data_IF_542838465916
#
_entry.id   IF_542838465916
#
_cell.length_a   1.000
_cell.length_b   1.000
_cell.length_c   1.000
_cell.angle_alpha   90.00
_cell.angle_beta   90.00
_cell.angle_gamma   90.00
#
_symmetry.space_group_name_H-M   'P 1'
#
loop_
_entity.id
_entity.type
_entity.pdbx_description
1 polymer ?
#
# COMPACT_ATOMS: atom_id res chain seq x y z
N UNK A 1 -27.59 14.22 -3.15
CA UNK A 1 -26.95 15.07 -3.60
C UNK A 1 -27.06 15.52 -4.83
N UNK A 2 -26.55 16.47 -5.55
CA UNK A 2 -26.69 16.62 -7.04
C UNK A 2 -25.75 15.27 -7.69
N UNK A 3 -24.59 14.97 -6.80
CA UNK A 3 -23.89 13.83 -7.64
C UNK A 3 -24.54 12.47 -7.35
N UNK A 4 -25.59 12.54 -6.41
CA UNK A 4 -26.02 10.93 -5.45
C UNK A 4 -26.88 10.61 -6.55
N UNK A 5 -27.65 11.89 -7.26
CA UNK A 5 -28.71 11.33 -8.19
C UNK A 5 -28.32 10.80 -9.36
N UNK A 6 -27.16 12.19 -9.83
CA UNK A 6 -26.65 11.40 -10.59
C UNK A 6 -25.77 9.98 -10.87
N UNK A 7 -25.70 9.65 -9.56
CA UNK A 7 -24.81 8.59 -9.78
C UNK A 7 -25.68 7.68 -9.82
N UNK A 8 -26.73 7.62 -9.13
CA UNK A 8 -28.60 6.79 -9.08
C UNK A 8 -28.67 6.54 -10.57
N UNK A 9 -29.05 7.55 -11.37
CA UNK A 9 -29.46 7.52 -12.82
C UNK A 9 -28.08 6.98 -13.31
N UNK A 10 -26.71 7.05 -13.45
CA UNK A 10 -26.21 6.07 -14.13
C UNK A 10 -26.09 4.63 -13.75
N UNK A 11 -26.14 4.27 -12.52
CA UNK A 11 -26.07 3.15 -12.01
C UNK A 11 -27.39 2.08 -12.64
N UNK A 12 -29.04 2.94 -12.61
CA UNK A 12 -30.12 2.42 -13.06
C UNK A 12 -30.19 2.12 -14.57
N UNK A 13 -29.21 2.66 -15.31
CA UNK A 13 -29.19 2.02 -16.44
C UNK A 13 -28.28 1.38 -16.72
N UNK A 14 -27.66 0.68 -15.77
CA UNK A 14 -27.30 -1.44 -16.04
C UNK A 14 -26.69 -1.51 -17.12
N UNK A 15 -25.70 -0.82 -17.27
CA UNK A 15 -24.97 -0.23 -18.95
C UNK A 15 -23.76 -0.77 -18.47
N UNK A 16 -22.74 -1.49 -19.20
CA UNK A 16 -21.37 -1.14 -19.40
C UNK A 16 -20.86 -0.05 -20.25
N UNK A 17 -21.72 0.47 -20.86
CA UNK A 17 -21.01 1.91 -21.61
C UNK A 17 -21.13 2.97 -21.17
N UNK A 18 -21.27 3.25 -19.60
CA UNK A 18 -21.53 3.95 -18.71
C UNK A 18 -20.32 4.03 -17.40
N UNK A 19 -20.01 2.95 -17.70
CA UNK A 19 -18.77 2.76 -16.51
C UNK A 19 -17.47 4.36 -16.43
N UNK A 20 -17.20 4.56 -17.61
CA UNK A 20 -16.41 6.19 -17.71
C UNK A 20 -17.16 7.28 -16.53
N UNK A 21 -18.42 7.15 -17.14
CA UNK A 21 -19.31 8.09 -16.67
C UNK A 21 -19.32 7.89 -14.33
N UNK A 22 -19.21 6.48 -14.39
CA UNK A 22 -19.32 6.43 -13.21
C UNK A 22 -18.05 6.17 -12.70
N UNK A 23 -16.58 6.25 -13.27
CA UNK A 23 -15.33 6.20 -12.63
C UNK A 23 -14.96 7.94 -12.86
N UNK A 24 -15.73 8.85 -13.81
CA UNK A 24 -15.81 10.16 -13.44
C UNK A 24 -16.19 10.74 -12.17
N UNK A 25 -17.71 9.96 -12.02
CA UNK A 25 -18.36 10.49 -10.79
C UNK A 25 -17.81 10.15 -9.94
N UNK A 26 -16.81 8.92 -9.38
CA UNK A 26 -16.08 8.36 -8.42
C UNK A 26 -14.97 9.73 -8.04
N UNK A 27 -14.15 10.43 -9.30
CA UNK A 27 -13.60 11.04 -9.35
C UNK A 27 -13.53 12.74 -8.40
N UNK A 28 -14.77 12.94 -9.16
CA UNK A 28 -15.80 13.99 -8.39
C UNK A 28 -15.88 14.01 -7.04
N UNK A 29 -16.49 12.74 -6.44
CA UNK A 29 -16.60 12.40 -5.14
C UNK A 29 -15.26 13.41 -4.75
N UNK A 30 -14.29 12.16 -4.86
CA UNK A 30 -12.56 12.24 -4.25
C UNK A 30 -12.41 13.63 -4.38
N UNK A 31 -12.69 14.32 -4.96
CA UNK A 31 -12.39 15.74 -5.09
C UNK A 31 -13.01 16.57 -3.91
N UNK A 32 -14.42 16.82 -3.96
CA UNK A 32 -15.23 16.95 -3.20
C UNK A 32 -14.81 16.44 -1.76
N UNK A 33 -14.46 15.70 -1.39
CA UNK A 33 -14.01 15.02 -0.23
C UNK A 33 -12.78 15.84 0.18
N UNK A 34 -11.85 15.94 -1.10
CA UNK A 34 -10.88 16.94 -0.35
C UNK A 34 -10.59 18.32 -0.11
N UNK A 35 -12.00 18.80 -1.03
CA UNK A 35 -12.12 20.41 -0.73
C UNK A 35 -12.38 20.63 0.30
N UNK A 36 -13.38 19.15 0.75
CA UNK A 36 -14.60 19.36 2.41
C UNK A 36 -12.83 19.50 3.06
N UNK A 37 -12.16 17.93 3.01
CA UNK A 37 -11.24 18.23 4.66
C UNK A 37 -9.73 19.31 4.54
N UNK A 38 -9.86 20.29 3.18
CA UNK A 38 -9.08 21.40 3.13
C UNK A 38 -9.58 22.76 3.95
N UNK A 39 -11.06 22.48 3.56
CA UNK A 39 -11.57 24.01 4.26
C UNK A 39 -11.89 23.61 6.13
N UNK A 40 -11.93 22.56 6.48
CA UNK A 40 -12.25 22.14 7.77
C UNK A 40 -10.68 21.97 8.72
N UNK A 41 -9.94 21.72 7.85
CA UNK A 41 -8.52 21.34 8.91
C UNK A 41 -7.80 22.62 8.76
N UNK A 42 -7.23 22.97 10.49
CA UNK A 42 -7.32 21.91 11.17
C UNK A 42 -8.43 22.24 12.77
N UNK A 43 -8.90 23.16 12.65
CA UNK A 43 -10.15 23.53 13.42
C UNK A 43 -11.65 23.02 13.09
N UNK A 44 -11.84 22.19 13.31
CA UNK A 44 -13.27 21.31 13.81
C UNK A 44 -13.15 21.42 15.44
N UNK A 45 -13.83 22.72 16.09
CA UNK A 45 -13.57 22.52 17.68
C UNK A 45 -15.16 21.27 18.62
N UNK A 46 -16.26 21.44 17.60
CA UNK A 46 -17.02 20.90 18.55
C UNK A 46 -17.08 18.98 18.16
N UNK A 47 -16.87 18.61 19.03
CA UNK A 47 -16.93 16.87 18.81
C UNK A 47 -18.23 16.05 18.21
N UNK A 48 -19.13 16.84 18.28
CA UNK A 48 -20.69 16.36 17.51
C UNK A 48 -20.40 16.88 16.05
N UNK A 49 -19.79 17.69 15.61
CA UNK A 49 -19.39 17.89 14.25
C UNK A 49 -18.13 17.15 13.54
N UNK A 50 -17.44 17.15 14.68
CA UNK A 50 -16.17 16.05 14.31
C UNK A 50 -16.87 14.69 13.59
N UNK A 51 -18.04 14.06 14.23
CA UNK A 51 -18.40 12.85 14.03
C UNK A 51 -19.50 12.82 12.66
N UNK A 52 -19.83 14.13 12.91
CA UNK A 52 -20.93 14.01 11.65
C UNK A 52 -20.10 13.98 10.17
N UNK A 53 -18.52 15.18 10.28
CA UNK A 53 -18.07 14.68 9.29
C UNK A 53 -17.33 13.80 9.03
N UNK A 54 -16.71 12.90 10.14
CA UNK A 54 -15.88 11.53 9.60
C UNK A 54 -17.16 10.88 9.37
N UNK A 55 -18.50 10.39 9.94
CA UNK A 55 -19.56 9.16 9.61
C UNK A 55 -19.84 9.94 7.91
N UNK A 56 -19.99 11.02 7.30
CA UNK A 56 -20.64 11.28 6.43
C UNK A 56 -19.12 10.37 5.00
N UNK A 57 -17.69 11.30 5.46
CA UNK A 57 -16.63 10.69 5.15
C UNK A 57 -16.24 9.45 4.96
N UNK A 58 -16.48 8.46 5.97
CA UNK A 58 -17.03 7.22 5.79
C UNK A 58 -17.55 6.40 4.53
N UNK A 59 -18.91 7.42 4.64
CA UNK A 59 -19.89 6.85 3.97
C UNK A 59 -19.47 6.89 2.59
N UNK A 60 -18.72 8.29 1.83
CA UNK A 60 -18.81 7.99 0.85
C UNK A 60 -17.28 7.59 0.33
N UNK A 61 -16.22 7.20 1.47
CA UNK A 61 -15.07 6.74 0.57
C UNK A 61 -15.26 5.12 0.84
N UNK A 62 -16.13 4.66 1.17
CA UNK A 62 -17.20 3.04 1.02
C UNK A 62 -17.78 3.19 -0.33
N UNK A 63 -18.28 4.11 -0.60
CA UNK A 63 -19.28 4.18 -1.49
C UNK A 63 -18.24 4.15 -2.81
N UNK A 64 -17.33 5.54 -2.84
CA UNK A 64 -16.41 5.28 -4.28
C UNK A 64 -15.43 3.73 -4.02
N UNK A 65 -14.93 3.03 -2.92
CA UNK A 65 -14.51 1.89 -2.90
C UNK A 65 -15.30 0.50 -3.51
N UNK A 66 -16.58 0.30 -3.35
CA UNK A 66 -17.47 -0.03 -4.13
C UNK A 66 -18.11 0.24 -5.86
N UNK A 67 -17.36 1.12 -6.11
CA UNK A 67 -17.55 1.91 -7.22
C UNK A 67 -16.15 1.50 -7.88
N UNK A 68 -15.22 1.36 -7.19
CA UNK A 68 -14.21 1.21 -8.17
C UNK A 68 -14.17 -0.23 -8.64
N UNK A 69 -14.76 -1.30 -7.45
CA UNK A 69 -14.78 -2.82 -7.48
C UNK A 69 -15.71 -3.04 -8.30
N UNK A 70 -16.84 -2.04 -8.81
CA UNK A 70 -17.45 -2.23 -9.62
C UNK A 70 -17.34 -2.32 -11.53
N UNK A 71 -16.29 -1.28 -11.64
CA UNK A 71 -15.62 -0.30 -12.61
C UNK A 71 -14.64 -1.53 -13.17
N UNK A 72 -13.66 -2.24 -11.87
CA UNK A 72 -12.91 -3.38 -12.18
C UNK A 72 -13.49 -4.66 -12.67
N UNK A 73 -14.90 -5.26 -12.03
CA UNK A 73 -15.24 -6.02 -11.99
C UNK A 73 -16.33 -5.82 -13.52
N UNK A 74 -16.24 -4.83 -14.14
CA UNK A 74 -16.79 -4.71 -15.65
C UNK A 74 -15.89 -4.61 -16.31
N UNK A 75 -15.00 -4.35 -16.11
CA UNK A 75 -13.83 -4.04 -16.76
C UNK A 75 -13.09 -5.58 -17.40
N UNK A 76 -12.96 -6.75 -16.37
CA UNK A 76 -12.70 -7.92 -16.40
C UNK A 76 -13.89 -8.90 -16.70
N UNK A 77 -14.97 -8.78 -16.40
CA UNK A 77 -16.04 -9.59 -16.73
C UNK A 77 -17.15 -9.19 -17.26
N UNK A 78 -16.89 -9.54 -18.60
CA UNK A 78 -18.05 -9.01 -19.60
C UNK A 78 -19.47 -9.20 -19.23
N UNK A 79 -19.68 -10.18 -18.01
CA UNK A 79 -20.91 -10.26 -17.40
C UNK A 79 -21.32 -9.43 -16.48
N UNK A 80 -22.57 -8.91 -15.79
CA UNK A 80 -22.44 -8.09 -15.18
C UNK A 80 -23.50 -8.62 -14.14
N UNK A 81 -23.29 -9.13 -12.73
CA UNK A 81 -24.45 -9.58 -11.77
C UNK A 81 -25.30 -8.46 -10.98
N UNK A 82 -26.63 -8.86 -11.76
CA UNK A 82 -28.18 -7.62 -11.48
C UNK A 82 -27.82 -7.33 -9.83
N UNK A 83 -27.49 -8.76 -9.38
CA UNK A 83 -27.84 -8.59 -7.72
C UNK A 83 -27.02 -7.65 -6.99
N UNK A 84 -25.49 -7.52 -7.78
CA UNK A 84 -24.43 -6.34 -6.92
C UNK A 84 -25.53 -4.77 -7.35
N UNK A 85 -25.67 -4.94 -8.56
CA UNK A 85 -26.18 -3.25 -8.65
C UNK A 85 -27.27 -2.78 -8.26
N UNK A 86 -28.04 -3.91 -7.78
CA UNK A 86 -29.42 -3.72 -6.86
C UNK A 86 -28.73 -3.61 -5.50
N UNK A 87 -27.94 -4.12 -4.62
CA UNK A 87 -27.28 -3.97 -3.71
C UNK A 87 -26.76 -2.15 -3.65
N UNK A 88 -25.70 -1.89 -4.44
CA UNK A 88 -25.36 -0.65 -4.54
C UNK A 88 -25.84 0.20 -4.76
N UNK A 89 -27.50 0.01 -5.37
CA UNK A 89 -28.82 1.28 -5.50
C UNK A 89 -28.98 1.27 -3.92
N UNK A 90 -29.32 0.56 -3.25
CA UNK A 90 -29.98 0.39 -2.15
C UNK A 90 -28.57 0.90 -1.38
N UNK A 91 -27.71 0.47 -0.76
CA UNK A 91 -26.16 0.91 -0.47
C UNK A 91 -26.82 2.82 -0.22
N UNK A 92 -26.83 3.25 -1.81
CA UNK A 92 -27.04 4.68 -2.17
C UNK A 92 -28.03 5.50 -1.28
N UNK A 93 -29.38 4.74 -1.69
CA UNK A 93 -30.57 4.84 -0.90
C UNK A 93 -30.87 4.85 0.51
N UNK A 94 -30.11 3.74 1.40
CA UNK A 94 -29.55 4.17 2.56
C UNK A 94 -28.65 5.36 3.19
N UNK A 95 -27.87 5.84 2.24
CA UNK A 95 -27.07 6.90 2.46
C UNK A 95 -27.32 7.71 4.68
N UNK A 96 -28.40 8.08 4.24
CA UNK A 96 -28.98 8.78 5.82
C UNK A 96 -29.11 7.96 7.24
N UNK A 97 -29.49 6.66 6.55
CA UNK A 97 -29.82 5.73 7.91
C UNK A 97 -28.20 4.54 8.30
N UNK A 98 -27.20 5.15 7.30
CA UNK A 98 -25.95 3.89 7.60
C UNK A 98 -25.28 5.27 8.04
N UNK A 99 -25.01 6.51 7.70
CA UNK A 99 -24.79 8.24 8.17
C UNK A 99 -24.92 7.97 9.41
N UNK A 100 -26.26 8.00 9.99
CA UNK A 100 -26.56 8.32 11.02
C UNK A 100 -26.40 7.80 12.09
N UNK A 101 -26.95 5.82 11.63
CA UNK A 101 -26.78 4.94 12.61
C UNK A 101 -24.96 4.32 12.90
N UNK A 102 -24.62 3.27 11.76
CA UNK A 102 -23.84 2.47 11.65
C UNK A 102 -22.69 3.10 11.75
N UNK A 103 -22.34 4.24 10.95
CA UNK A 103 -21.03 4.82 11.00
C UNK A 103 -20.41 5.93 11.68
N UNK A 104 -21.81 6.77 12.43
CA UNK A 104 -21.95 7.34 13.73
C UNK A 104 -21.23 6.86 14.85
N UNK A 105 -21.52 5.73 14.95
CA UNK A 105 -21.77 5.03 16.10
C UNK A 105 -20.25 4.20 15.82
N UNK A 106 -19.65 4.05 15.11
CA UNK A 106 -18.40 4.09 14.57
C UNK A 106 -17.15 5.15 14.40
N UNK A 107 -17.65 5.79 14.53
CA UNK A 107 -16.95 7.44 13.85
C UNK A 107 -16.59 7.83 15.31
N UNK A 108 -17.83 8.25 16.23
CA UNK A 108 -18.03 8.22 17.60
C UNK A 108 -17.19 6.92 18.20
N UNK A 109 -17.39 5.83 18.48
CA UNK A 109 -16.38 5.15 19.24
C UNK A 109 -14.94 5.08 18.66
N UNK A 110 -14.67 5.28 17.71
CA UNK A 110 -13.37 6.01 16.97
C UNK A 110 -12.37 6.97 17.68
N UNK A 111 -13.63 8.33 17.71
CA UNK A 111 -13.18 9.18 17.89
C UNK A 111 -12.92 9.22 19.79
N UNK A 112 -14.08 8.44 20.66
CA UNK A 112 -14.23 8.46 21.52
C UNK A 112 -12.93 7.35 22.08
N UNK A 113 -12.06 6.51 21.55
CA UNK A 113 -10.92 5.89 21.84
C UNK A 113 -9.72 6.76 21.37
N UNK A 114 -9.85 7.32 20.17
CA UNK A 114 -8.45 8.58 19.95
C UNK A 114 -8.89 9.89 21.12
N UNK A 115 -9.81 9.95 21.81
CA UNK A 115 -10.22 11.06 23.02
C UNK A 115 -9.75 10.75 24.50
N UNK A 116 -10.19 9.30 24.83
CA UNK A 116 -9.56 8.51 25.93
C UNK A 116 -8.06 8.55 26.14
N UNK A 117 -7.77 8.75 27.02
CA UNK A 117 -6.69 9.48 27.80
C UNK A 117 -5.74 8.04 27.57
N UNK A 118 -6.60 7.01 27.80
CA UNK A 118 -5.47 5.69 27.65
C UNK A 118 -4.83 5.21 26.67
N UNK A 119 -6.73 5.56 25.41
CA UNK A 119 -6.40 4.47 24.08
C UNK A 119 -5.21 5.70 23.35
N UNK A 120 -5.37 6.85 23.81
CA UNK A 120 -4.46 8.31 23.56
C UNK A 120 -3.06 7.92 23.88
N UNK A 121 -2.46 7.48 25.39
CA UNK A 121 -1.41 7.08 25.34
C UNK A 121 -0.65 5.98 24.86
N UNK A 122 -1.73 5.25 24.67
CA UNK A 122 -1.18 3.64 23.62
C UNK A 122 -1.16 4.15 22.14
N UNK A 123 -2.34 4.78 21.90
CA UNK A 123 -1.68 5.58 20.37
C UNK A 123 -0.64 6.01 19.70
N UNK A 124 -0.46 7.34 21.20
CA UNK A 124 1.27 7.30 21.47
C UNK A 124 2.25 6.96 21.70
N UNK A 125 2.11 5.78 22.84
CA UNK A 125 3.10 4.74 22.58
C UNK A 125 3.28 3.98 21.17
N UNK A 126 2.27 3.69 20.96
CA UNK A 126 1.79 3.07 19.06
C UNK A 126 3.06 3.63 18.23
N UNK A 127 2.32 5.04 18.33
CA UNK A 127 2.81 6.14 17.21
C UNK A 127 4.79 6.55 17.34
N UNK A 128 4.72 6.61 18.91
CA UNK A 128 6.49 6.55 19.15
C UNK A 128 6.97 5.66 18.55
N UNK A 129 6.37 4.30 19.21
CA UNK A 129 7.09 3.22 18.65
C UNK A 129 7.00 3.18 17.12
N UNK A 130 6.06 3.67 16.41
CA UNK A 130 6.23 3.75 14.88
C UNK A 130 6.99 4.86 14.68
N UNK A 131 7.55 5.74 15.33
CA UNK A 131 7.98 6.91 14.67
C UNK A 131 9.74 6.35 15.18
N UNK A 132 9.87 6.06 16.50
CA UNK A 132 11.20 5.50 16.62
C UNK A 132 11.02 4.02 15.95
N UNK A 133 10.16 3.59 15.66
CA UNK A 133 10.52 2.56 14.05
C UNK A 133 10.70 3.21 13.63
N UNK A 134 10.20 4.06 12.50
CA UNK A 134 10.28 4.92 11.52
C UNK A 134 11.48 5.50 11.01
N UNK A 135 12.34 5.90 12.39
CA UNK A 135 13.53 6.32 12.67
C UNK A 135 14.73 5.06 12.62
N UNK A 136 14.05 3.89 12.89
CA UNK A 136 14.79 2.56 12.70
C UNK A 136 14.38 2.29 11.46
N UNK A 137 13.31 2.51 10.17
CA UNK A 137 12.73 1.71 9.55
C UNK A 137 12.12 2.75 8.19
N UNK A 138 13.84 3.19 8.16
CA UNK A 138 13.60 3.13 6.50
C UNK A 138 13.75 1.60 6.33
N UNK A 139 12.57 0.91 5.89
CA UNK A 139 12.33 -0.04 5.50
C UNK A 139 12.30 -1.38 6.37
N UNK A 140 11.22 -1.90 6.95
CA UNK A 140 11.39 -3.26 7.46
C UNK A 140 10.17 -3.72 7.55
N UNK A 141 9.73 -5.25 7.04
CA UNK A 141 10.87 -6.31 7.31
C UNK A 141 10.17 -7.37 5.89
N UNK A 142 11.24 -7.44 4.90
CA UNK A 142 11.88 -8.72 4.88
C UNK A 142 13.66 -9.09 5.64
N UNK A 143 13.62 -10.41 5.75
CA UNK A 143 15.12 -10.48 6.28
C UNK A 143 15.81 -9.35 5.13
N UNK A 144 16.88 -8.82 5.65
CA UNK A 144 18.01 -8.20 4.21
C UNK A 144 18.01 -9.02 3.37
N UNK A 145 17.62 -10.19 3.59
CA UNK A 145 18.09 -11.53 2.28
C UNK A 145 16.92 -11.25 1.34
N UNK A 146 15.89 -10.86 2.01
CA UNK A 146 14.21 -10.43 0.54
C UNK A 146 14.12 -9.29 0.64
N UNK A 147 15.11 -8.64 1.10
CA UNK A 147 14.41 -7.17 0.17
C UNK A 147 15.63 -7.14 -0.59
N UNK A 148 17.17 -8.04 -0.62
CA UNK A 148 17.88 -8.11 -1.89
C UNK A 148 17.44 -9.30 -2.91
N UNK A 149 16.55 -9.95 -2.65
CA UNK A 149 15.37 -11.15 -3.89
C UNK A 149 14.88 -9.98 -4.18
N UNK A 150 13.70 -9.36 -3.46
CA UNK A 150 12.84 -8.54 -4.19
C UNK A 150 13.58 -6.93 -5.36
N UNK A 151 14.81 -6.68 -4.83
CA UNK A 151 15.60 -5.89 -5.81
C UNK A 151 15.75 -6.39 -7.04
N UNK A 152 16.31 -7.68 -6.88
CA UNK A 152 17.03 -8.05 -7.67
C UNK A 152 15.70 -8.63 -8.78
N UNK A 153 14.64 -9.13 -8.28
CA UNK A 153 13.66 -9.44 -9.16
C UNK A 153 12.82 -8.46 -9.80
N UNK A 154 12.90 -6.99 -9.19
CA UNK A 154 12.47 -5.73 -9.51
C UNK A 154 13.44 -5.31 -11.25
N UNK A 155 14.38 -5.94 -11.15
CA UNK A 155 15.73 -5.15 -11.42
C UNK A 155 16.04 -6.23 -12.51
N UNK A 156 14.73 -7.30 -12.86
CA UNK A 156 14.86 -8.19 -13.92
C UNK A 156 15.27 -9.44 -13.83
N UNK A 157 16.44 -9.86 -12.82
CA UNK A 157 16.74 -11.45 -12.43
C UNK A 157 15.55 -12.55 -12.24
N UNK A 158 16.16 -13.66 -12.86
CA UNK A 158 15.28 -14.69 -12.77
C UNK A 158 15.19 -15.81 -11.62
N UNK A 159 16.29 -15.36 -10.98
CA UNK A 159 16.34 -16.04 -10.03
C UNK A 159 17.74 -15.58 -8.99
N UNK A 160 17.34 -16.05 -7.51
CA UNK A 160 18.65 -15.14 -6.69
C UNK A 160 18.83 -16.10 -5.58
N UNK A 161 19.77 -16.53 -5.36
CA UNK A 161 20.25 -17.57 -4.68
C UNK A 161 21.33 -16.36 -3.38
N UNK A 162 21.03 -16.69 -2.26
CA UNK A 162 22.36 -16.25 -1.11
C UNK A 162 22.92 -17.54 -0.32
N UNK A 163 24.00 -17.35 -0.81
CA UNK A 163 24.65 -18.34 0.47
C UNK A 163 25.78 -17.95 1.45
N UNK A 164 26.61 -18.62 2.24
CA UNK A 164 27.46 -17.86 3.27
C UNK A 164 28.83 -17.24 2.65
N UNK A 165 29.91 -16.61 2.77
CA UNK A 165 30.91 -16.37 1.48
C UNK A 165 31.90 -18.12 1.98
N UNK A 166 32.06 -18.52 1.03
CA UNK A 166 33.35 -19.64 0.85
C UNK A 166 34.81 -18.59 1.16
N UNK A 167 35.82 -19.87 1.27
CA UNK A 167 37.09 -19.35 1.78
C UNK A 167 37.80 -18.30 0.46
N UNK A 168 37.30 -19.07 -1.06
CA UNK A 168 37.71 -17.80 -2.00
C UNK A 168 36.90 -16.38 -1.78
N UNK A 169 35.89 -16.36 -1.87
CA UNK A 169 35.44 -14.73 -1.51
C UNK A 169 35.75 -13.64 -0.79
N UNK A 170 36.69 -14.16 0.46
CA UNK A 170 37.86 -13.82 1.73
C UNK A 170 39.03 -13.46 0.40
N UNK A 171 39.51 -13.89 0.04
CA UNK A 171 40.59 -13.11 -1.30
C UNK A 171 40.03 -12.44 -1.54
N UNK A 172 38.83 -11.57 -1.96
CA UNK A 172 38.58 -10.72 -2.80
C UNK A 172 37.64 -9.44 -1.40
N UNK A 173 37.38 -9.70 -0.51
CA UNK A 173 37.09 -9.06 0.32
C UNK A 173 36.93 -9.91 1.80
N UNK A 174 37.63 -9.71 3.13
CA UNK A 174 38.46 -10.18 3.96
C UNK A 174 37.07 -10.30 5.26
N UNK A 175 36.44 -9.13 4.39
CA UNK A 175 35.27 -8.98 5.68
C UNK A 175 33.96 -9.51 5.32
N UNK A 176 33.97 -11.04 3.97
CA UNK A 176 32.88 -11.39 3.47
C UNK A 176 31.90 -12.14 4.28
N UNK A 177 30.91 -12.08 4.77
CA UNK A 177 30.06 -13.12 5.05
C UNK A 177 28.80 -13.83 4.01
N UNK A 178 28.62 -13.06 3.43
CA UNK A 178 27.44 -13.96 1.94
C UNK A 178 27.85 -13.79 0.85
N UNK A 179 27.10 -14.00 0.25
CA UNK A 179 27.61 -14.07 -1.31
C UNK A 179 25.71 -14.19 -1.45
N UNK A 180 25.88 -13.51 -3.00
CA UNK A 180 24.21 -13.23 -3.29
C UNK A 180 24.37 -13.71 -4.78
N UNK A 181 24.01 -14.51 -5.71
CA UNK A 181 24.36 -15.14 -6.96
C UNK A 181 22.47 -15.02 -7.62
N UNK A 182 22.97 -14.55 -8.34
CA UNK A 182 21.46 -13.77 -9.56
C UNK A 182 21.67 -14.45 -10.95
N UNK A 183 20.43 -14.78 -11.42
CA UNK A 183 20.43 -15.08 -13.04
C UNK A 183 19.29 -14.14 -13.62
N UNK A 184 19.88 -14.11 -15.34
CA UNK A 184 18.87 -13.63 -16.16
C UNK A 184 18.39 -14.37 -16.68
N UNK A 185 17.14 -14.93 -18.11
CA UNK A 185 16.36 -15.60 -18.69
C UNK A 185 17.04 -15.44 -19.98
N UNK A 186 17.42 -17.11 -20.16
CA UNK A 186 18.43 -17.57 -21.25
C UNK A 186 17.70 -16.57 -22.80
N UNK A 187 17.09 -15.72 -22.94
CA UNK A 187 16.49 -14.74 -24.15
C UNK A 187 17.05 -13.19 -23.59
N UNK A 188 17.85 -12.86 -22.42
CA UNK A 188 18.22 -11.70 -21.95
C UNK A 188 19.51 -11.34 -21.53
N UNK A 189 20.09 -10.21 -22.55
CA UNK A 189 21.11 -9.96 -22.79
C UNK A 189 22.29 -9.80 -21.41
N UNK A 190 23.20 -10.12 -21.23
CA UNK A 190 24.42 -10.17 -20.30
C UNK A 190 24.59 -8.88 -19.42
N UNK A 191 24.34 -7.40 -20.14
CA UNK A 191 24.36 -6.34 -19.70
C UNK A 191 23.06 -5.62 -18.78
N UNK A 192 22.20 -6.85 -18.24
CA UNK A 192 21.29 -7.06 -17.52
C UNK A 192 22.05 -7.30 -15.85
N UNK A 193 22.75 -8.37 -16.04
CA UNK A 193 23.53 -8.65 -14.66
C UNK A 193 23.97 -7.49 -13.82
N UNK A 194 24.93 -6.62 -14.94
CA UNK A 194 25.62 -5.88 -14.55
C UNK A 194 24.69 -4.90 -13.92
N UNK A 195 23.52 -4.14 -14.21
CA UNK A 195 22.31 -3.45 -13.94
C UNK A 195 22.12 -4.21 -12.66
N UNK A 196 21.73 -5.11 -12.13
CA UNK A 196 21.23 -5.91 -11.07
C UNK A 196 22.03 -5.84 -9.56
N UNK A 197 23.60 -6.00 -10.41
CA UNK A 197 24.44 -5.86 -9.56
C UNK A 197 24.58 -4.32 -8.50
N UNK A 198 24.66 -3.80 -9.82
CA UNK A 198 24.78 -1.85 -9.04
C UNK A 198 23.50 -1.60 -8.37
N UNK A 199 22.52 -2.07 -8.89
CA UNK A 199 21.06 -1.62 -7.71
C UNK A 199 21.24 -2.45 -6.47
N UNK A 200 21.57 -3.65 -6.61
CA UNK A 200 21.78 -4.58 -5.00
C UNK A 200 22.54 -3.82 -4.58
N UNK A 201 24.06 -3.08 -4.91
CA UNK A 201 25.27 -2.89 -4.85
C UNK A 201 24.92 -1.21 -4.03
N UNK A 202 24.19 -0.83 -4.77
CA UNK A 202 23.53 0.76 -4.29
C UNK A 202 22.62 0.58 -3.09
N UNK A 203 21.99 -0.70 -2.56
CA UNK A 203 21.05 -0.69 -1.44
C UNK A 203 22.14 -1.63 -0.03
N UNK A 204 22.71 -1.93 -0.49
CA UNK A 204 23.68 -2.33 0.70
C UNK A 204 24.78 -1.35 1.02
N UNK A 205 25.50 -0.28 0.01
CA UNK A 205 26.23 0.53 0.55
C UNK A 205 25.14 1.57 1.02
N UNK A 206 23.80 1.90 0.63
CA UNK A 206 23.22 2.80 1.81
C UNK A 206 22.76 1.82 3.01
N UNK A 207 22.85 0.43 3.72
CA UNK A 207 23.08 0.09 4.54
C UNK A 207 24.02 0.26 5.20
N UNK A 208 25.23 0.72 4.94
CA UNK A 208 27.06 0.65 5.50
C UNK A 208 27.26 -0.62 5.06
N UNK A 209 27.17 -1.34 4.41
CA UNK A 209 27.70 -2.66 3.90
C UNK A 209 28.94 -2.45 2.83
N UNK A 210 29.99 -3.36 2.77
CA UNK A 210 30.49 -3.14 1.85
C UNK A 210 30.18 -4.21 0.91
N UNK A 211 30.74 -4.13 -0.26
CA UNK A 211 30.11 -5.48 -1.27
C UNK A 211 30.95 -5.13 -2.70
N UNK A 212 31.26 -6.02 -3.22
CA UNK A 212 32.03 -6.35 -4.54
C UNK A 212 31.09 -6.82 -5.48
N UNK A 213 31.18 -6.40 -6.89
CA UNK A 213 30.21 -7.03 -7.96
C UNK A 213 31.30 -7.72 -8.67
N UNK A 214 30.98 -9.19 -9.30
CA UNK A 214 31.73 -9.79 -9.92
C UNK A 214 30.36 -10.97 -11.08
N UNK A 215 30.44 -10.26 -12.10
CA UNK A 215 29.51 -11.26 -12.95
C UNK A 215 28.33 -12.33 -12.62
N UNK A 216 27.35 -11.38 -11.94
CA UNK A 216 25.86 -12.51 -11.83
C UNK A 216 26.07 -12.88 -10.54
N UNK A 217 27.08 -12.39 -9.80
CA UNK A 217 27.31 -12.52 -8.22
C UNK A 217 28.08 -10.95 -7.24
N UNK A 218 27.32 -11.01 -6.15
CA UNK A 218 27.94 -10.10 -5.41
C UNK A 218 28.01 -10.54 -4.03
N UNK A 219 29.80 -10.42 -3.56
CA UNK A 219 30.05 -10.80 -2.02
C UNK A 219 30.00 -9.61 -1.48
N UNK A 220 29.17 -9.43 0.19
CA UNK A 220 28.97 -8.36 0.54
C UNK A 220 29.59 -9.29 2.37
N UNK A 221 29.67 -8.03 2.87
CA UNK A 221 30.20 -8.41 4.79
C UNK A 221 28.70 -8.14 5.69
N UNK A 222 27.81 -7.97 4.70
CA UNK A 222 26.60 -8.08 5.48
C UNK A 222 26.31 -9.96 5.85
N UNK A 223 25.24 -9.80 7.17
CA UNK A 223 25.51 -11.49 7.57
C UNK A 223 23.90 -11.50 6.98
N UNK A 224 23.58 -12.53 5.70
CA UNK A 224 22.43 -12.21 5.12
C UNK A 224 21.55 -13.96 5.75
N UNK A 225 22.36 -14.86 6.40
CA UNK A 225 21.63 -15.90 6.43
C UNK A 225 22.07 -16.23 7.95
N UNK A 226 21.09 -16.53 8.96
CA UNK A 226 21.13 -17.17 10.39
C UNK A 226 22.43 -18.14 10.58
N UNK A 227 23.20 -17.91 11.75
CA UNK A 227 24.22 -19.09 11.92
C UNK A 227 23.49 -20.21 12.24
N UNK A 228 24.17 -21.84 11.41
CA UNK A 228 23.87 -22.90 11.33
C UNK A 228 24.03 -23.11 12.99
N UNK A 229 22.85 -23.66 14.08
CA UNK A 229 23.46 -24.23 14.72
C UNK A 229 23.42 -25.91 15.04
#
# INVERSE_FOLDING_TARGET
SILDDSLLIQLSKKSVKNVNEIAKLCADFNHNINLILKKYYPEIREMNDKVIIKSTLKFYYDLIYKLTDLVRNIENIQKIDQEYYDKLIEFINEKESLISGKYRIICAQELTAFYDQNSRQNLEKILLEKIESKSRNYFTFGSLEEEIKKIALVAGSSSVIITVADKLCKEDLESAKSIIIFDIGEDQDFRYLTKIGEEIKKYLDSKNYESVIKNGTIITDAKLLPDEN
#
